data_IF_690089877334
#
_entry.id   IF_690089877334
#
_cell.length_a   1.000
_cell.length_b   1.000
_cell.length_c   1.000
_cell.angle_alpha   90.00
_cell.angle_beta   90.00
_cell.angle_gamma   90.00
#
_symmetry.space_group_name_H-M   'P 1'
#
loop_
_entity.id
_entity.type
_entity.pdbx_description
1 polymer ?
#
# COMPACT_ATOMS: atom_id res chain seq x y z
N UNK A 1 23.25 -11.63 -64.15
CA UNK A 1 22.95 -12.07 -62.99
C UNK A 1 23.23 -11.10 -61.96
N UNK A 2 22.40 -9.73 -62.12
CA UNK A 2 22.07 -8.65 -61.22
C UNK A 2 21.01 -8.52 -59.53
N UNK A 3 21.50 -8.71 -58.61
CA UNK A 3 21.20 -8.48 -57.10
C UNK A 3 21.02 -6.73 -57.09
N UNK A 4 19.30 -6.37 -56.67
CA UNK A 4 19.14 -5.22 -56.64
C UNK A 4 18.93 -5.04 -55.49
N UNK A 5 19.41 -4.06 -54.79
CA UNK A 5 19.37 -3.64 -52.82
C UNK A 5 18.23 -2.72 -52.89
N UNK A 6 17.26 -3.04 -52.17
CA UNK A 6 15.86 -2.21 -51.85
C UNK A 6 16.65 -1.80 -50.37
N UNK A 7 16.68 -0.32 -50.57
CA UNK A 7 16.66 0.11 -49.60
C UNK A 7 15.36 0.51 -48.85
N UNK A 8 15.07 0.23 -47.81
CA UNK A 8 13.78 0.34 -46.90
C UNK A 8 13.73 1.54 -46.21
N UNK A 9 13.20 2.76 -46.55
CA UNK A 9 13.23 3.82 -45.40
C UNK A 9 12.05 3.63 -44.38
N UNK A 10 12.49 3.17 -43.15
CA UNK A 10 11.49 3.21 -42.29
C UNK A 10 10.95 4.69 -41.83
N UNK A 11 9.74 4.96 -42.14
CA UNK A 11 9.10 6.10 -41.29
C UNK A 11 9.16 5.82 -39.81
N UNK A 12 9.88 6.22 -39.20
CA UNK A 12 9.27 7.16 -37.44
C UNK A 12 8.65 7.66 -37.06
N UNK A 13 7.23 7.44 -37.34
CA UNK A 13 6.53 8.41 -36.76
C UNK A 13 6.75 8.67 -35.10
N UNK A 14 7.36 9.45 -34.78
CA UNK A 14 7.44 10.08 -33.44
C UNK A 14 6.18 10.73 -33.02
N UNK A 15 5.90 9.74 -32.34
CA UNK A 15 4.30 10.26 -31.14
C UNK A 15 4.58 10.89 -30.12
N UNK A 16 4.38 12.22 -30.85
CA UNK A 16 4.37 13.96 -29.36
C UNK A 16 3.64 13.61 -28.35
N UNK A 17 4.36 12.46 -27.64
CA UNK A 17 3.04 12.72 -26.45
C UNK A 17 2.87 13.74 -25.44
N UNK A 18 1.94 14.15 -25.81
CA UNK A 18 1.03 15.85 -25.02
C UNK A 18 1.35 15.05 -23.34
N UNK A 19 2.15 15.96 -22.78
CA UNK A 19 2.16 16.02 -21.02
C UNK A 19 0.72 16.00 -20.26
N UNK A 20 0.28 15.02 -20.16
CA UNK A 20 -0.67 15.22 -19.05
C UNK A 20 0.11 16.16 -17.92
N UNK A 21 -0.14 17.05 -17.29
CA UNK A 21 0.48 17.67 -16.61
C UNK A 21 -0.53 17.59 -14.91
N UNK A 22 -0.38 15.94 -14.91
CA UNK A 22 -1.01 15.13 -13.57
C UNK A 22 -0.82 15.86 -11.97
N UNK A 23 -0.81 17.44 -12.03
CA UNK A 23 -0.99 17.87 -10.90
C UNK A 23 -2.34 17.62 -9.71
N UNK A 24 -2.76 16.21 -10.18
CA UNK A 24 -3.91 15.78 -9.34
C UNK A 24 -3.49 15.09 -8.03
N UNK A 25 -4.36 14.46 -7.36
CA UNK A 25 -3.89 13.78 -6.42
C UNK A 25 -4.15 11.89 -7.23
N UNK A 26 -3.41 10.87 -6.77
CA UNK A 26 -3.44 9.67 -7.60
C UNK A 26 -4.61 8.64 -7.12
N UNK A 27 -5.11 8.48 -8.31
CA UNK A 27 -5.81 7.72 -8.39
C UNK A 27 -5.73 6.54 -7.61
N UNK A 28 -6.73 5.82 -6.94
CA UNK A 28 -6.21 4.52 -6.11
C UNK A 28 -6.94 3.62 -7.67
N UNK A 29 -5.76 2.61 -7.77
CA UNK A 29 -6.01 1.29 -8.41
C UNK A 29 -7.12 0.30 -7.99
N UNK A 30 -7.01 -0.82 -8.53
CA UNK A 30 -7.79 -1.78 -8.33
C UNK A 30 -8.26 -2.49 -6.73
N UNK A 31 -7.23 -1.78 -5.71
CA UNK A 31 -6.89 -2.33 -4.63
C UNK A 31 -6.91 -3.53 -3.97
N UNK A 32 -6.80 -4.45 -4.50
CA UNK A 32 -6.69 -5.80 -4.73
C UNK A 32 -5.13 -6.84 -4.15
N UNK A 33 -5.09 -7.79 -3.92
CA UNK A 33 -3.29 -8.18 -3.62
C UNK A 33 -3.09 -8.44 -4.95
N UNK A 34 -2.05 -7.99 -5.02
CA UNK A 34 -1.20 -8.68 -6.30
C UNK A 34 -0.18 -9.78 -6.06
N UNK A 35 0.61 -9.69 -7.43
CA UNK A 35 1.64 -11.18 -7.11
C UNK A 35 2.82 -10.82 -6.21
N UNK A 36 3.14 -9.88 -5.97
CA UNK A 36 3.97 -9.59 -4.87
C UNK A 36 3.57 -10.20 -3.48
N UNK A 37 2.44 -10.32 -2.84
CA UNK A 37 1.96 -10.15 -1.84
C UNK A 37 0.99 -11.25 -1.39
N UNK A 38 1.02 -12.04 -2.73
CA UNK A 38 0.10 -13.31 -2.76
C UNK A 38 1.11 -14.38 -2.36
N UNK A 39 -0.14 -15.06 -0.86
CA UNK A 39 0.40 -16.26 -0.17
C UNK A 39 0.19 -16.09 0.80
N UNK A 40 0.23 -14.40 1.49
CA UNK A 40 -0.24 -13.55 2.74
C UNK A 40 -1.23 -14.00 3.28
N UNK A 41 -1.86 -13.72 4.16
CA UNK A 41 -2.94 -13.94 5.07
C UNK A 41 -3.71 -12.75 4.46
N UNK A 42 -4.85 -13.05 3.26
CA UNK A 42 -5.88 -12.77 2.58
C UNK A 42 -6.92 -12.47 2.98
N UNK A 43 -8.27 -12.08 2.95
CA UNK A 43 -9.45 -12.46 2.41
C UNK A 43 -9.76 -12.08 1.41
N UNK A 44 -11.01 -13.16 1.03
CA UNK A 44 -11.36 -13.53 -0.41
C UNK A 44 -13.31 -13.31 -0.07
N UNK A 45 -13.86 -11.92 -0.41
CA UNK A 45 -15.25 -11.64 0.21
C UNK A 45 -15.79 -12.76 -1.05
N UNK A 46 -16.68 -13.21 -0.02
CA UNK A 46 -17.87 -14.24 -0.62
C UNK A 46 -19.11 -13.70 -1.56
N UNK A 47 -19.50 -12.41 -0.63
CA UNK A 47 -20.41 -11.20 -1.87
C UNK A 47 -19.85 -9.77 -1.60
N UNK A 48 -20.91 -9.08 -2.09
CA UNK A 48 -20.46 -7.77 -2.26
C UNK A 48 -20.73 -7.30 -0.83
N UNK A 49 -19.21 -6.58 -0.52
CA UNK A 49 -19.35 -5.48 1.07
C UNK A 49 -19.67 -4.60 0.92
N UNK A 50 -20.20 -3.69 1.46
CA UNK A 50 -19.78 -2.19 1.71
C UNK A 50 -19.02 -1.90 2.91
N UNK A 51 -17.96 -1.32 2.45
CA UNK A 51 -17.35 -0.67 3.27
C UNK A 51 -17.39 1.01 3.61
N UNK A 52 -17.91 0.89 4.99
CA UNK A 52 -18.37 2.20 5.50
C UNK A 52 -17.23 3.11 5.99
N UNK A 53 -17.32 4.22 6.42
CA UNK A 53 -16.47 5.30 6.58
C UNK A 53 -16.51 5.52 7.68
N UNK A 54 -15.83 5.95 8.55
CA UNK A 54 -15.82 6.72 9.93
C UNK A 54 -16.75 7.75 9.88
N UNK A 55 -16.78 8.48 9.26
CA UNK A 55 -18.11 9.40 9.14
C UNK A 55 -19.24 8.32 8.84
N UNK A 56 -19.29 7.25 8.81
CA UNK A 56 -21.35 6.42 8.55
C UNK A 56 -21.22 6.54 6.69
N UNK A 57 -20.80 7.23 6.16
CA UNK A 57 -21.50 7.13 4.63
C UNK A 57 -20.06 6.20 4.01
N UNK A 58 -20.61 5.64 2.64
CA UNK A 58 -19.99 4.21 2.05
C UNK A 58 -18.40 5.01 1.43
N UNK A 59 -17.58 4.13 2.11
CA UNK A 59 -16.55 4.72 1.52
C UNK A 59 -16.12 3.70 0.07
N UNK A 60 -16.44 2.81 -0.58
CA UNK A 60 -16.80 1.69 -1.27
C UNK A 60 -17.30 0.49 -1.02
N UNK A 61 -17.44 -0.49 -2.23
CA UNK A 61 -18.16 -1.84 -2.17
C UNK A 61 -16.64 -2.71 -2.90
N UNK A 62 -16.66 -3.88 -2.17
CA UNK A 62 -15.94 -4.92 -2.24
C UNK A 62 -16.82 -5.96 -3.08
N UNK A 63 -16.22 -6.29 -4.10
CA UNK A 63 -17.29 -6.85 -5.08
C UNK A 63 -16.80 -8.34 -4.85
N UNK A 64 -17.71 -9.81 -4.36
CA UNK A 64 -17.49 -11.01 -4.29
C UNK A 64 -16.68 -11.50 -5.24
N UNK A 65 -15.61 -12.24 -4.77
CA UNK A 65 -14.11 -12.85 -5.62
C UNK A 65 -12.99 -11.69 -5.54
N UNK A 66 -13.27 -10.81 -5.36
CA UNK A 66 -11.94 -9.51 -4.50
C UNK A 66 -11.40 -10.05 -3.13
N UNK A 67 -9.74 -10.17 -3.54
CA UNK A 67 -9.40 -10.53 -2.26
C UNK A 67 -8.03 -9.57 -1.85
N UNK A 68 -8.60 -9.46 -0.39
CA UNK A 68 -7.58 -8.45 -0.14
C UNK A 68 -6.39 -8.94 0.91
N UNK A 69 -5.51 -8.11 1.47
CA UNK A 69 -4.49 -8.15 2.48
C UNK A 69 -5.11 -8.37 3.81
N UNK A 70 -4.78 -8.72 4.89
CA UNK A 70 -5.01 -8.75 5.76
C UNK A 70 -4.41 -7.96 7.09
N UNK A 71 -4.76 -6.51 7.43
CA UNK A 71 -3.99 -6.00 8.59
C UNK A 71 -3.69 -6.35 9.95
N UNK A 72 -5.01 -6.97 10.01
CA UNK A 72 -5.50 -7.75 11.15
C UNK A 72 -6.91 -8.57 11.22
N UNK A 73 -6.96 -9.72 12.11
CA UNK A 73 -8.04 -10.27 11.64
C UNK A 73 -8.40 -11.13 13.00
N UNK A 74 -9.59 -10.44 13.41
CA UNK A 74 -10.33 -10.74 14.95
C UNK A 74 -11.83 -11.56 14.81
N UNK A 75 -12.22 -11.78 15.79
CA UNK A 75 -13.55 -12.60 15.54
C UNK A 75 -14.63 -12.03 15.08
N UNK A 76 -14.59 -10.83 14.89
CA UNK A 76 -15.69 -9.83 15.21
C UNK A 76 -15.53 -8.79 14.04
N UNK A 77 -14.14 -8.83 13.69
CA UNK A 77 -13.71 -7.33 12.91
C UNK A 77 -12.80 -7.51 11.94
N UNK A 78 -12.27 -7.38 10.92
CA UNK A 78 -10.80 -7.70 10.02
C UNK A 78 -10.38 -5.90 9.58
N UNK A 79 -9.17 -5.87 10.21
CA UNK A 79 -8.61 -4.97 8.91
C UNK A 79 -7.99 -5.18 7.76
N UNK A 80 -8.92 -4.93 6.28
CA UNK A 80 -8.19 -5.18 5.58
C UNK A 80 -6.86 -3.59 4.92
N UNK A 81 -6.67 -4.26 3.72
CA UNK A 81 -5.31 -3.18 2.98
C UNK A 81 -5.99 -3.30 1.45
N UNK A 82 -6.33 -2.32 1.28
CA UNK A 82 -6.95 -1.47 -0.02
C UNK A 82 -5.54 -1.08 -0.97
N UNK A 83 -4.52 -1.94 -1.44
CA UNK A 83 -3.49 -2.17 -1.64
C UNK A 83 -2.99 -0.49 -3.28
N UNK A 84 -2.36 0.60 -2.79
CA UNK A 84 -2.54 2.10 -4.26
C UNK A 84 -1.00 1.87 -4.80
N UNK A 85 -0.82 2.75 -5.33
CA UNK A 85 0.62 2.67 -5.97
C UNK A 85 1.49 3.09 -4.73
N UNK A 86 0.77 4.10 -3.58
CA UNK A 86 1.71 4.96 -3.07
C UNK A 86 1.95 3.61 -1.77
N UNK A 87 1.01 3.28 -1.36
CA UNK A 87 0.94 1.99 -0.35
C UNK A 87 -0.61 1.93 0.16
N UNK A 88 -0.74 1.10 0.91
CA UNK A 88 -2.18 0.74 1.53
C UNK A 88 -2.97 1.78 2.01
N UNK A 89 -4.14 1.72 1.82
CA UNK A 89 -5.32 2.19 2.63
C UNK A 89 -6.03 1.04 3.55
N UNK A 90 -6.00 1.24 4.69
CA UNK A 90 -6.82 0.18 5.70
C UNK A 90 -8.20 0.32 5.83
N UNK A 91 -9.29 -0.48 5.53
CA UNK A 91 -10.31 -0.30 6.03
C UNK A 91 -10.62 -1.15 6.66
N UNK A 92 -11.11 -1.09 8.27
CA UNK A 92 -12.28 -2.26 9.15
C UNK A 92 -13.31 -2.48 8.17
N UNK A 93 -13.76 -4.16 8.99
CA UNK A 93 -14.68 -4.58 7.99
C UNK A 93 -15.20 -5.34 9.35
N UNK A 94 -16.50 -4.36 9.55
CA UNK A 94 -17.07 -5.10 10.81
C UNK A 94 -18.41 -6.14 10.19
N UNK A 95 -18.80 -7.28 10.94
CA UNK A 95 -19.80 -8.07 10.74
C UNK A 95 -20.24 -8.61 12.13
N UNK A 96 -21.22 -8.90 12.06
CA UNK A 96 -22.26 -9.72 13.02
C UNK A 96 -22.44 -11.53 12.30
N UNK A 97 -22.09 -12.26 13.23
CA UNK A 97 -22.04 -13.81 13.25
C UNK A 97 -20.60 -14.12 12.04
N UNK A 98 -21.18 -14.76 10.59
CA UNK A 98 -20.19 -15.40 10.09
C UNK A 98 -18.99 -14.20 9.00
N UNK A 99 -18.26 -14.12 9.20
CA UNK A 99 -17.26 -13.01 8.09
C UNK A 99 -17.56 -13.21 7.00
N UNK A 100 -17.69 -12.17 5.89
CA UNK A 100 -18.31 -12.02 4.41
C UNK A 100 -17.29 -12.19 3.52
N UNK A 101 -16.11 -12.88 4.05
CA UNK A 101 -15.17 -13.36 3.09
C UNK A 101 -14.72 -15.08 4.06
N UNK A 102 -13.99 -15.72 3.37
CA UNK A 102 -12.87 -16.73 3.25
C UNK A 102 -11.58 -16.67 3.73
N UNK A 103 -10.69 -16.54 4.51
CA UNK A 103 -9.50 -16.34 4.57
C UNK A 103 -8.61 -17.95 5.26
N UNK A 104 -7.33 -17.26 4.65
CA UNK A 104 -6.43 -18.82 4.78
C UNK A 104 -5.82 -18.26 6.00
N UNK A 105 -5.83 -17.29 6.71
CA UNK A 105 -5.73 -17.44 8.70
C UNK A 105 -6.95 -17.30 9.30
N UNK A 106 -6.80 -17.85 10.64
CA UNK A 106 -8.06 -17.79 11.44
C UNK A 106 -8.29 -16.61 11.80
N UNK A 107 -9.20 -16.13 12.74
CA UNK A 107 -9.04 -15.20 13.70
C UNK A 107 -7.97 -15.30 14.72
N UNK A 108 -7.52 -14.22 14.97
CA UNK A 108 -6.50 -14.23 15.95
C UNK A 108 -4.96 -14.76 15.64
N UNK A 109 -5.10 -15.47 14.72
CA UNK A 109 -3.62 -16.37 13.45
C UNK A 109 -3.20 -15.12 12.80
N UNK A 110 -2.17 -15.63 12.64
CA UNK A 110 -1.13 -14.82 11.44
C UNK A 110 -0.34 -13.82 12.37
N UNK A 111 1.64 -14.45 11.55
CA UNK A 111 2.57 -13.26 12.56
C UNK A 111 2.20 -11.89 11.72
N UNK A 112 2.32 -10.96 12.32
CA UNK A 112 2.37 -9.34 11.92
C UNK A 112 3.68 -8.96 11.24
N UNK A 113 3.85 -8.89 10.29
CA UNK A 113 5.19 -7.80 9.36
C UNK A 113 5.15 -6.92 8.80
N UNK A 114 5.84 -6.33 8.77
CA UNK A 114 5.42 -4.68 8.12
C UNK A 114 6.07 -5.24 6.75
N UNK A 115 4.93 -4.23 6.25
CA UNK A 115 5.55 -4.52 4.54
C UNK A 115 5.91 -2.99 4.27
N UNK A 116 6.98 -2.60 2.82
CA UNK A 116 7.10 -2.12 2.68
C UNK A 116 6.31 -2.02 0.94
N UNK A 117 4.96 -1.16 0.77
CA UNK A 117 4.26 -1.35 -0.42
C UNK A 117 4.78 -0.17 -1.65
N UNK A 118 5.56 0.55 -1.14
CA UNK A 118 6.07 1.82 -2.45
C UNK A 118 8.07 1.78 -1.86
N UNK A 119 8.46 1.94 -2.98
CA UNK A 119 9.68 2.45 -2.85
C UNK A 119 10.23 3.93 -1.58
N UNK A 120 10.61 3.87 -0.91
CA UNK A 120 10.39 4.74 0.13
C UNK A 120 11.98 5.57 0.53
N UNK A 121 12.14 6.72 1.00
CA UNK A 121 13.36 7.57 1.25
C UNK A 121 12.62 7.84 2.78
N UNK A 122 13.60 7.22 3.48
CA UNK A 122 13.46 8.16 5.15
C UNK A 122 14.86 9.28 4.73
N UNK A 123 14.39 10.10 5.39
CA UNK A 123 15.20 11.46 5.94
C UNK A 123 15.22 11.83 7.18
N UNK A 124 16.48 12.16 7.57
CA UNK A 124 17.16 12.71 9.55
C UNK A 124 16.23 13.90 9.70
N UNK A 125 15.77 14.58 8.80
CA UNK A 125 15.19 15.97 9.18
C UNK A 125 13.75 16.08 8.65
N UNK A 126 12.65 17.17 8.79
CA UNK A 126 11.44 17.00 8.31
C UNK A 126 11.37 17.57 7.34
N UNK A 127 12.36 18.56 7.06
CA UNK A 127 12.53 19.11 5.58
C UNK A 127 12.83 18.45 4.43
N UNK A 128 13.11 16.99 4.70
CA UNK A 128 13.26 16.21 3.57
C UNK A 128 14.57 15.99 2.41
N UNK A 129 15.85 16.85 3.40
CA UNK A 129 16.96 17.61 2.39
C UNK A 129 17.85 16.30 2.66
N UNK A 130 18.12 15.89 3.45
CA UNK A 130 19.19 14.85 4.13
C UNK A 130 18.55 13.17 4.71
N UNK A 131 18.98 12.22 3.22
CA UNK A 131 18.41 11.22 3.11
C UNK A 131 19.27 10.24 4.35
N UNK A 132 18.05 9.43 5.05
CA UNK A 132 18.68 8.74 5.75
C UNK A 132 18.99 7.41 5.40
N UNK A 133 18.27 6.42 4.82
CA UNK A 133 18.17 5.62 4.02
C UNK A 133 16.56 5.17 2.96
N UNK A 134 17.18 4.21 2.23
CA UNK A 134 16.26 3.77 0.98
C UNK A 134 15.57 2.44 1.25
N UNK A 135 14.35 2.23 1.51
CA UNK A 135 13.83 0.77 1.63
C UNK A 135 12.91 0.55 -0.06
N UNK A 136 13.39 -0.67 0.04
CA UNK A 136 12.69 -1.41 -1.97
C UNK A 136 11.50 -1.46 -1.22
N UNK A 137 10.48 -1.60 -2.45
CA UNK A 137 9.19 -2.16 -1.97
C UNK A 137 9.21 -3.71 -2.28
N UNK A 138 8.13 -4.49 -1.61
CA UNK A 138 8.17 -5.39 -1.59
C UNK A 138 9.44 -6.35 -0.59
N UNK A 139 9.69 -5.50 0.16
CA UNK A 139 10.57 -5.69 1.38
C UNK A 139 9.30 -6.53 2.51
N UNK A 140 9.50 -6.96 3.20
CA UNK A 140 8.92 -7.93 4.24
C UNK A 140 9.65 -7.99 5.39
N UNK A 141 9.64 -7.08 6.46
CA UNK A 141 10.60 -6.97 7.87
C UNK A 141 9.20 -7.50 8.80
N UNK A 142 9.96 -8.16 9.86
CA UNK A 142 9.14 -8.30 11.13
C UNK A 142 8.67 -7.47 11.47
N UNK A 143 7.47 -7.70 12.14
CA UNK A 143 6.94 -6.46 12.99
C UNK A 143 7.33 -5.80 13.93
N UNK A 144 7.40 -4.59 14.74
CA UNK A 144 8.39 -4.15 15.92
C UNK A 144 7.27 -3.18 16.37
N UNK A 145 7.49 -2.19 17.57
CA UNK A 145 7.59 -1.54 18.04
C UNK A 145 7.01 -0.21 16.77
N UNK A 146 6.04 0.05 16.40
CA UNK A 146 5.77 1.54 15.48
C UNK A 146 4.57 1.91 16.09
N UNK A 147 5.09 2.94 15.85
CA UNK A 147 4.20 5.03 15.81
C UNK A 147 4.62 5.69 14.68
N UNK A 148 4.11 6.15 14.07
CA UNK A 148 3.51 7.13 13.08
C UNK A 148 3.13 8.57 13.14
N UNK A 149 3.60 10.07 12.99
CA UNK A 149 2.84 11.21 13.90
C UNK A 149 2.56 12.02 12.36
N UNK A 150 1.77 12.74 12.32
CA UNK A 150 2.00 13.82 11.28
C UNK A 150 2.95 15.00 11.34
N UNK A 151 4.19 15.01 11.08
CA UNK A 151 5.05 15.88 11.33
C UNK A 151 4.74 17.56 10.23
N UNK A 152 4.17 17.47 9.26
CA UNK A 152 3.83 18.57 8.58
C UNK A 152 2.15 19.12 8.72
N UNK A 153 1.94 20.00 8.06
CA UNK A 153 0.17 20.67 8.36
C UNK A 153 -0.49 19.65 7.58
N UNK A 154 -1.57 19.05 8.49
CA UNK A 154 -2.55 18.09 7.60
C UNK A 154 -3.37 18.46 6.16
N UNK A 155 -2.86 19.44 5.83
CA UNK A 155 -3.33 19.56 4.15
C UNK A 155 -2.22 20.57 3.42
N UNK A 156 -0.88 19.44 3.79
CA UNK A 156 0.71 19.86 3.23
C UNK A 156 0.62 18.60 2.15
N UNK A 157 1.08 19.00 0.98
CA UNK A 157 1.01 18.13 -0.01
C UNK A 157 2.62 17.89 -0.53
N UNK A 158 3.17 16.75 -0.41
CA UNK A 158 2.90 15.61 0.52
C UNK A 158 2.94 15.53 1.56
N UNK A 159 2.39 15.14 2.44
CA UNK A 159 2.12 15.17 3.93
C UNK A 159 3.52 14.52 4.43
N UNK A 160 4.31 14.95 5.48
CA UNK A 160 5.32 14.63 6.11
C UNK A 160 5.35 13.91 7.51
N UNK A 161 5.43 12.66 7.62
CA UNK A 161 5.37 11.72 8.66
C UNK A 161 6.92 11.71 9.21
N UNK A 162 6.55 11.90 10.32
CA UNK A 162 8.14 11.34 11.39
C UNK A 162 7.36 9.52 11.71
N UNK A 163 8.16 8.93 11.12
CA UNK A 163 7.86 7.19 12.12
C UNK A 163 9.22 6.78 12.84
N UNK A 164 8.40 6.04 13.53
CA UNK A 164 9.84 5.25 14.91
C UNK A 164 8.91 4.10 14.61
N UNK A 165 9.87 3.20 14.16
CA UNK A 165 9.66 1.52 14.14
C UNK A 165 11.39 0.73 14.04
N UNK A 166 10.83 0.24 15.32
CA UNK A 166 12.34 -0.91 15.58
C UNK A 166 12.59 -1.57 14.24
N UNK A 167 11.87 -1.77 13.27
CA UNK A 167 12.55 -2.98 12.77
C UNK A 167 13.26 -2.30 11.21
N UNK A 168 13.10 -1.39 11.12
CA UNK A 168 14.16 0.11 10.30
C UNK A 168 15.94 -0.29 10.50
N UNK A 169 16.02 -0.91 11.63
CA UNK A 169 17.46 -0.47 12.23
C UNK A 169 17.90 -1.84 11.39
N UNK A 170 17.36 -2.75 10.78
CA UNK A 170 17.81 -4.10 9.82
C UNK A 170 18.06 -3.73 8.34
N UNK A 171 17.36 -2.33 7.67
CA UNK A 171 17.68 -1.50 6.64
C UNK A 171 18.34 -0.35 6.38
N UNK A 172 18.17 -0.03 7.42
CA UNK A 172 19.07 1.79 8.18
C UNK A 172 20.07 1.88 8.83
N UNK A 173 20.91 1.19 8.42
CA UNK A 173 22.27 1.23 9.53
C UNK A 173 22.18 1.67 11.10
N UNK A 174 20.77 0.46 11.44
CA UNK A 174 20.55 0.43 12.93
C UNK A 174 19.66 1.67 13.47
N UNK A 175 19.17 3.00 12.24
CA UNK A 175 18.52 3.52 12.78
C UNK A 175 16.70 3.06 12.80
N UNK A 176 15.60 3.62 13.47
CA UNK A 176 14.99 3.24 14.01
C UNK A 176 13.43 4.22 13.82
N UNK A 177 13.97 5.77 13.56
CA UNK A 177 13.38 6.83 13.40
C UNK A 177 13.80 7.47 12.25
N UNK A 178 12.95 8.17 11.24
CA UNK A 178 12.92 9.53 10.45
C UNK A 178 11.46 9.75 9.90
N UNK A 179 11.63 10.41 8.74
CA UNK A 179 11.16 11.14 8.33
C UNK A 179 10.40 10.81 6.74
N UNK A 180 9.27 10.52 6.58
CA UNK A 180 9.24 10.07 5.36
C UNK A 180 7.78 11.31 4.53
N UNK A 181 7.42 11.17 3.12
CA UNK A 181 6.35 11.58 2.45
C UNK A 181 5.61 10.51 1.96
N UNK A 182 4.22 11.01 2.61
CA UNK A 182 2.90 9.79 2.18
C UNK A 182 2.21 11.20 1.16
N UNK A 183 2.41 10.70 0.47
CA UNK A 183 1.50 11.14 -1.35
C UNK A 183 -0.29 11.28 -0.76
N UNK A 184 -0.81 12.09 -1.07
CA UNK A 184 -2.42 12.03 -1.14
C UNK A 184 -2.78 11.25 -1.89
N UNK A 185 -3.69 9.86 -1.58
CA UNK A 185 -4.12 9.46 -2.69
C UNK A 185 -6.15 9.45 -2.62
N UNK A 186 -6.68 9.16 -3.94
CA UNK A 186 -8.00 9.58 -3.76
C UNK A 186 -9.13 8.35 -3.89
N UNK A 187 -9.43 8.10 -2.75
CA UNK A 187 -10.35 7.02 -2.61
C UNK A 187 -11.64 7.22 -2.31
N UNK A 188 -12.58 6.01 -2.68
CA UNK A 188 -14.06 6.42 -1.80
C UNK A 188 -14.44 7.95 -2.16
N UNK A 189 -13.79 8.89 -2.47
CA UNK A 189 -14.11 10.51 -2.44
C UNK A 189 -13.57 11.24 -0.94
N UNK A 190 -12.54 10.53 -0.39
CA UNK A 190 -11.91 11.00 0.19
C UNK A 190 -10.29 11.11 0.09
N UNK A 191 -9.44 11.92 0.83
CA UNK A 191 -8.24 12.04 0.17
C UNK A 191 -7.52 11.54 1.42
N UNK A 192 -6.70 10.58 1.24
CA UNK A 192 -6.23 9.83 2.34
C UNK A 192 -4.60 9.63 1.84
N UNK A 193 -3.50 10.22 2.97
CA UNK A 193 -2.23 10.42 2.92
C UNK A 193 -1.64 9.07 3.34
N UNK A 194 -1.33 8.82 2.36
CA UNK A 194 -0.83 6.82 2.08
C UNK A 194 0.68 7.16 2.69
N UNK A 195 0.89 6.22 3.85
CA UNK A 195 2.32 5.64 4.11
C UNK A 195 2.57 4.34 3.11
N UNK A 196 3.71 4.23 2.83
CA UNK A 196 4.43 3.93 1.92
C UNK A 196 4.66 2.31 2.71
N UNK A 197 4.79 1.91 4.00
CA UNK A 197 4.97 0.89 4.78
C UNK A 197 3.61 0.91 5.61
N UNK A 198 3.45 -0.37 5.82
CA UNK A 198 2.22 -1.10 6.70
C UNK A 198 2.26 -2.55 7.68
N UNK A 199 1.44 -2.60 8.76
CA UNK A 199 1.63 -3.63 9.05
C UNK A 199 0.75 -4.77 8.62
N UNK A 200 1.05 -5.81 7.95
CA UNK A 200 0.33 -7.04 7.44
C UNK A 200 0.39 -8.05 8.37
N UNK A 201 0.05 -9.24 8.01
CA UNK A 201 -0.29 -10.70 8.66
C UNK A 201 0.62 -11.49 7.31
N UNK A 202 1.10 -12.28 7.93
CA UNK A 202 2.01 -13.25 6.88
C UNK A 202 0.71 -14.41 7.72
N UNK A 203 1.06 -15.68 6.85
CA UNK A 203 0.39 -17.02 6.97
C UNK A 203 1.50 -17.84 7.85
N UNK A 204 1.02 -18.14 9.78
CA UNK A 204 1.99 -18.94 10.61
C UNK A 204 2.91 -20.02 9.77
N UNK A 205 4.11 -19.99 9.88
CA UNK A 205 5.01 -21.41 9.82
C UNK A 205 4.16 -22.90 9.62
N UNK A 206 3.78 -24.02 8.68
CA UNK A 206 3.16 -25.05 9.39
C UNK A 206 4.86 -25.58 10.18
N UNK A 207 4.49 -25.95 11.26
CA UNK A 207 4.81 -26.77 12.19
C UNK A 207 5.37 -28.33 12.02
#
# INVERSE_FOLDING_TARGET
MGRVIGLGVVLALATVGCGDDEDGPLKAGPGVVTEAWAGHCEARFTADHRVIDPFGDPAFTIKAGETYLLGRHDSLSTRILYLTKAGPIDYDVEFEGEAPFESNCAPGEGEPRLGVFAETVLYRDQGLTDELCRVAAGQVLPAGSSSASLASGLFDDPAIYQVSESSLAQVCDGQTEGFLKAPFVLHGGTHHAVQPMETFLTVPAAE
#
